data_IF_306381966464
#
_entry.id   IF_306381966464
#
_cell.length_a   1.000
_cell.length_b   1.000
_cell.length_c   1.000
_cell.angle_alpha   90.00
_cell.angle_beta   90.00
_cell.angle_gamma   90.00
#
_symmetry.space_group_name_H-M   'P 1'
#
loop_
_entity.id
_entity.type
_entity.pdbx_description
1 polymer ?
#
# COMPACT_ATOMS: atom_id res chain seq x y z
N UNK A 1 -2.50 8.67 -0.39
CA UNK A 1 -2.06 7.67 -1.10
C UNK A 1 -3.02 7.65 -2.11
N UNK A 2 -3.90 7.98 -2.74
CA UNK A 2 -4.45 8.83 -4.29
C UNK A 2 -3.36 9.96 -5.02
N UNK A 3 -3.10 10.58 -3.72
CA UNK A 3 -1.55 11.69 -4.61
C UNK A 3 -0.56 11.07 -4.89
N UNK A 4 -0.21 10.28 -4.24
CA UNK A 4 1.27 9.21 -4.51
C UNK A 4 1.05 8.43 -5.74
N UNK A 5 -0.48 8.08 -5.94
CA UNK A 5 -0.07 7.27 -7.31
C UNK A 5 -0.57 7.89 -8.41
N UNK A 6 -1.32 8.85 -8.15
CA UNK A 6 -1.16 10.16 -9.44
C UNK A 6 0.51 10.57 -9.64
N UNK A 7 0.79 11.13 -8.72
CA UNK A 7 2.29 11.51 -8.92
C UNK A 7 3.28 10.44 -9.79
N UNK A 8 3.16 8.92 -9.09
CA UNK A 8 3.54 7.68 -10.02
C UNK A 8 3.02 7.30 -11.74
N UNK A 9 1.91 7.88 -11.81
CA UNK A 9 1.45 7.73 -12.85
C UNK A 9 1.63 8.87 -13.92
N UNK A 10 1.89 9.96 -13.48
CA UNK A 10 2.15 10.94 -13.76
C UNK A 10 3.78 11.27 -14.24
N UNK A 11 4.64 10.24 -13.87
CA UNK A 11 6.43 10.08 -13.72
C UNK A 11 6.85 10.85 -12.82
N UNK A 12 5.98 12.15 -11.75
CA UNK A 12 6.36 13.21 -11.18
C UNK A 12 6.82 12.68 -10.13
N UNK A 13 8.44 12.34 -10.03
CA UNK A 13 9.30 11.18 -8.95
C UNK A 13 9.48 12.84 -7.95
N UNK A 14 9.55 13.75 -8.18
CA UNK A 14 9.44 14.68 -6.93
C UNK A 14 8.35 14.73 -6.03
N UNK A 15 7.24 14.86 -6.87
CA UNK A 15 6.26 14.92 -6.07
C UNK A 15 5.70 13.48 -5.32
N UNK A 16 6.05 12.42 -5.96
CA UNK A 16 6.15 10.88 -5.84
C UNK A 16 6.80 10.85 -4.43
N UNK A 17 8.50 11.40 -3.84
CA UNK A 17 9.39 11.61 -2.89
C UNK A 17 8.22 12.69 -2.13
N UNK A 18 8.01 13.50 -2.24
CA UNK A 18 7.44 14.17 -1.01
C UNK A 18 6.76 13.65 -0.31
N UNK A 19 5.44 13.41 -1.23
CA UNK A 19 4.30 12.57 -0.59
C UNK A 19 4.84 10.97 -0.06
N UNK A 20 5.51 10.27 -0.37
CA UNK A 20 6.04 9.33 0.08
C UNK A 20 6.48 9.33 1.69
N UNK A 21 7.35 10.54 1.78
CA UNK A 21 8.17 11.15 3.02
C UNK A 21 6.84 11.62 3.95
N UNK A 22 5.94 12.07 3.66
CA UNK A 22 4.36 12.55 4.50
C UNK A 22 4.15 11.69 4.84
N UNK A 23 3.45 9.94 4.08
CA UNK A 23 2.87 8.88 4.36
C UNK A 23 4.08 8.43 5.55
N UNK A 24 5.39 8.35 5.02
CA UNK A 24 5.98 7.45 5.84
C UNK A 24 6.27 8.40 7.83
N UNK A 25 6.29 9.31 7.31
CA UNK A 25 5.80 10.31 8.85
C UNK A 25 4.48 9.41 9.90
N UNK A 26 3.71 9.76 9.08
CA UNK A 26 2.58 9.35 9.68
C UNK A 26 2.65 7.75 9.84
N UNK A 27 2.93 6.85 8.98
CA UNK A 27 3.10 5.61 9.52
C UNK A 27 3.65 5.26 10.59
N UNK A 28 4.75 6.48 11.25
CA UNK A 28 4.75 6.30 12.24
C UNK A 28 4.11 5.57 13.81
N UNK A 29 2.74 6.02 13.38
CA UNK A 29 1.71 6.23 14.03
C UNK A 29 0.72 4.94 14.36
N UNK A 30 0.91 4.28 13.16
CA UNK A 30 0.34 3.50 13.19
C UNK A 30 1.18 2.07 13.61
N UNK A 31 -0.06 0.79 14.23
CA UNK A 31 0.47 -0.34 13.97
C UNK A 31 1.27 -1.10 13.19
N UNK A 32 2.61 -2.03 13.54
CA UNK A 32 3.11 -2.46 12.50
C UNK A 32 2.67 -3.54 11.34
N UNK A 33 1.59 -3.93 12.47
CA UNK A 33 0.67 -4.82 11.15
C UNK A 33 -0.27 -4.41 10.09
N UNK A 34 -0.21 -2.77 9.74
CA UNK A 34 -0.70 -2.40 8.84
C UNK A 34 -0.23 -1.99 7.70
N UNK A 35 1.53 -2.65 8.14
CA UNK A 35 2.45 -2.61 6.51
C UNK A 35 2.40 -1.86 5.60
N UNK A 36 2.20 -0.39 6.14
CA UNK A 36 2.61 0.89 5.31
C UNK A 36 3.76 0.82 4.62
N UNK A 37 4.76 0.36 4.91
CA UNK A 37 6.02 0.07 4.34
C UNK A 37 5.97 0.08 2.94
N UNK A 38 5.57 -1.63 3.55
CA UNK A 38 4.69 -2.76 1.71
C UNK A 38 3.86 -1.66 1.00
N UNK A 39 3.07 -1.13 1.78
CA UNK A 39 1.56 -0.18 1.43
C UNK A 39 2.98 0.82 0.06
N UNK A 40 3.48 1.60 0.98
CA UNK A 40 4.68 2.50 0.49
C UNK A 40 5.19 1.95 -0.98
N UNK A 41 5.94 0.97 -0.61
CA UNK A 41 6.63 0.64 -2.18
C UNK A 41 5.81 -0.15 -3.08
N UNK A 42 4.82 -1.06 -3.12
CA UNK A 42 3.62 -1.31 -4.14
C UNK A 42 3.05 0.16 -4.55
N UNK A 43 2.93 1.32 -3.99
CA UNK A 43 2.78 2.24 -4.27
C UNK A 43 3.43 3.17 -5.15
N UNK A 44 4.64 2.67 -5.13
CA UNK A 44 5.90 3.62 -6.18
C UNK A 44 6.29 3.30 -7.13
N UNK A 45 5.59 2.24 -7.78
CA UNK A 45 5.88 1.41 -9.08
C UNK A 45 4.64 1.45 -9.86
N UNK A 46 4.80 1.42 -11.26
CA UNK A 46 3.53 1.61 -12.05
C UNK A 46 2.87 0.24 -12.61
N UNK A 47 3.56 -0.90 -12.64
CA UNK A 47 2.90 -1.62 -13.32
C UNK A 47 1.85 -2.34 -12.72
N UNK A 48 1.02 -3.23 -13.22
CA UNK A 48 -0.28 -3.98 -13.39
C UNK A 48 -0.34 -4.52 -11.68
N UNK A 49 0.59 -5.29 -11.53
CA UNK A 49 1.02 -6.11 -10.22
C UNK A 49 1.25 -5.15 -9.15
N UNK A 50 1.88 -4.05 -8.75
CA UNK A 50 1.86 -3.01 -8.09
C UNK A 50 1.51 -2.63 -7.93
N UNK A 51 0.15 -2.24 -8.82
CA UNK A 51 -1.01 -1.30 -8.60
C UNK A 51 -2.19 -2.55 -7.98
N UNK A 52 -2.32 -3.86 -8.36
CA UNK A 52 -2.73 -4.63 -7.41
C UNK A 52 -2.88 -4.55 -6.29
N UNK A 53 -1.44 -4.81 -5.71
CA UNK A 53 -0.60 -4.98 -4.18
C UNK A 53 -0.67 -4.06 -3.61
N UNK A 54 -1.24 -2.38 -4.25
CA UNK A 54 -1.29 -1.48 -3.32
C UNK A 54 -3.01 -1.46 -3.01
N UNK A 55 -3.80 -2.17 -4.17
CA UNK A 55 -5.48 -1.81 -3.26
C UNK A 55 -5.32 -2.79 -2.27
N UNK A 56 -4.35 -3.79 -2.77
CA UNK A 56 -5.05 -4.97 -1.30
C UNK A 56 -4.51 -4.66 -0.41
N UNK A 57 -3.30 -4.00 -0.13
CA UNK A 57 -2.64 -3.32 1.00
C UNK A 57 -3.89 -2.39 2.07
N UNK A 58 -4.49 -0.89 1.19
CA UNK A 58 -5.43 -0.52 1.13
C UNK A 58 -6.37 -0.83 1.97
N UNK A 59 -7.52 -1.91 1.41
CA UNK A 59 -8.43 -2.74 1.82
C UNK A 59 -8.69 -3.57 3.34
N UNK A 60 -6.96 -4.23 3.26
CA UNK A 60 -6.66 -4.59 4.24
C UNK A 60 -6.13 -3.91 5.81
N UNK A 61 -5.48 -2.27 5.48
CA UNK A 61 -5.73 -1.63 6.23
C UNK A 61 -6.62 -1.07 6.74
N UNK A 62 -8.08 -0.80 5.52
CA UNK A 62 -9.21 -0.86 6.04
C UNK A 62 -9.90 -1.59 6.97
N UNK A 63 -9.73 -2.73 6.72
CA UNK A 63 -10.44 -4.18 7.62
C UNK A 63 -9.43 -4.15 8.73
N UNK A 64 -8.24 -3.97 8.96
CA UNK A 64 -7.84 -4.13 10.39
C UNK A 64 -8.58 -2.86 11.13
N UNK A 65 -8.39 -1.76 10.42
CA UNK A 65 -8.98 -0.01 11.45
C UNK A 65 -10.49 -0.56 11.41
N UNK A 66 -11.30 -1.41 11.01
CA UNK A 66 -12.52 -1.83 11.53
C UNK A 66 -12.53 -3.33 12.15
N UNK A 67 -11.43 -3.60 13.25
CA UNK A 67 -11.33 -4.53 13.88
C UNK A 67 -11.81 -6.49 12.84
N UNK A 68 -12.02 -5.99 11.99
CA UNK A 68 -12.06 -7.10 10.79
C UNK A 68 -10.87 -7.96 10.51
N UNK A 69 -10.56 -8.94 11.61
CA UNK A 69 -9.09 -9.48 11.56
C UNK A 69 -9.25 -10.55 10.24
N UNK A 70 -10.23 -11.23 10.24
CA UNK A 70 -10.82 -12.33 9.24
C UNK A 70 -10.69 -11.90 7.72
N UNK A 71 -11.56 -11.29 7.50
CA UNK A 71 -10.70 -10.52 6.28
C UNK A 71 -9.54 -10.08 5.89
N UNK A 72 -9.02 -9.13 7.01
CA UNK A 72 -7.68 -8.74 6.47
C UNK A 72 -6.79 -10.09 6.60
N UNK A 73 -6.86 -10.91 7.30
CA UNK A 73 -6.39 -12.21 6.93
C UNK A 73 -6.79 -12.96 5.43
N UNK A 74 -7.54 -12.66 4.83
CA UNK A 74 -7.92 -13.39 3.36
C UNK A 74 -7.31 -12.26 2.23
N UNK A 75 -7.40 -10.67 2.89
CA UNK A 75 -6.67 -10.05 1.94
C UNK A 75 -4.65 -10.09 2.08
N UNK A 76 -4.06 -10.45 3.03
CA UNK A 76 -2.86 -11.21 3.30
C UNK A 76 -2.55 -12.42 2.67
N UNK A 77 -3.54 -13.48 2.99
CA UNK A 77 -3.13 -14.63 1.77
C UNK A 77 -3.49 -14.22 0.29
N UNK A 78 -4.00 -13.39 -0.13
CA UNK A 78 -4.10 -12.84 -1.73
C UNK A 78 -2.75 -11.80 -2.16
N UNK A 79 -2.19 -11.14 -1.09
CA UNK A 79 -1.05 -10.54 -1.25
C UNK A 79 -0.05 -11.11 -1.66
N UNK A 80 0.31 -12.41 -0.13
CA UNK A 80 0.97 -13.54 -0.21
C UNK A 80 1.24 -14.48 -1.92
N UNK A 81 -0.09 -14.65 -2.50
CA UNK A 81 -0.23 -15.33 -3.91
C UNK A 81 0.44 -14.78 -4.86
N UNK A 82 -0.31 -13.87 -4.81
CA UNK A 82 0.23 -12.21 -5.93
C UNK A 82 1.60 -11.82 -5.70
N UNK A 83 2.65 -12.03 -4.81
CA UNK A 83 3.91 -11.93 -4.84
C UNK A 83 4.77 -12.63 -5.47
N UNK A 84 3.79 -14.38 -5.26
CA UNK A 84 4.48 -15.50 -5.94
C UNK A 84 4.59 -15.77 -7.31
N UNK A 85 3.46 -14.99 -7.81
CA UNK A 85 3.19 -15.00 -9.44
C UNK A 85 4.33 -14.28 -9.79
N UNK A 86 5.11 -14.86 -10.65
CA UNK A 86 6.06 -13.85 -11.62
C UNK A 86 5.67 -14.07 -13.33
#
# INVERSE_FOLDING_TARGET
MGRLRFAVDGEDKAAADEVGEEINTLARHLPEEFKVGDLLDAARDNSDKSSQLAKLYIDRCFRLSAGDGEAAKELENQIHLLHTQD
#
